data_IF_116728446040
#
_entry.id   IF_116728446040
#
_cell.length_a   1.000
_cell.length_b   1.000
_cell.length_c   1.000
_cell.angle_alpha   90.00
_cell.angle_beta   90.00
_cell.angle_gamma   90.00
#
_symmetry.space_group_name_H-M   'P 1'
#
loop_
_entity.id
_entity.type
_entity.pdbx_description
1 polymer ?
#
# COMPACT_ATOMS: atom_id res chain seq x y z
N UNK A 1 4.65 3.28 22.77
CA UNK A 1 5.05 1.81 22.54
C UNK A 1 6.87 1.71 22.18
N UNK A 2 7.02 0.49 23.03
CA UNK A 2 8.42 0.12 23.15
C UNK A 2 8.68 -0.72 22.45
N UNK A 3 9.94 -0.95 21.35
CA UNK A 3 10.34 -1.72 20.48
C UNK A 3 11.61 -2.02 20.81
N UNK A 4 12.13 -3.42 20.81
CA UNK A 4 13.30 -3.89 20.61
C UNK A 4 14.17 -4.07 19.35
N UNK A 5 14.72 -2.98 18.87
CA UNK A 5 14.55 -3.00 17.08
C UNK A 5 15.77 -4.26 16.62
N UNK A 6 15.27 -5.34 15.49
CA UNK A 6 16.02 -6.23 15.42
C UNK A 6 16.55 -5.53 13.94
N UNK A 7 16.12 -4.82 12.92
CA UNK A 7 16.36 -4.45 11.83
C UNK A 7 15.45 -3.48 10.84
N UNK A 8 15.78 -3.20 10.24
CA UNK A 8 14.92 -2.01 9.06
C UNK A 8 14.70 -2.96 8.01
N UNK A 9 13.26 -3.08 6.88
CA UNK A 9 13.96 -3.73 5.51
C UNK A 9 12.43 -2.63 5.09
N UNK A 10 13.22 -3.08 3.23
CA UNK A 10 11.84 -1.83 2.62
C UNK A 10 11.25 -2.85 2.02
N UNK A 11 9.92 -3.06 1.83
CA UNK A 11 8.94 -3.77 1.31
C UNK A 11 7.52 -3.05 0.56
N UNK A 12 7.02 -3.25 -0.49
CA UNK A 12 6.23 -2.59 -1.52
C UNK A 12 6.26 -1.05 -1.43
N UNK A 13 7.56 -0.50 -1.77
CA UNK A 13 8.43 1.01 -1.51
C UNK A 13 7.79 1.34 0.01
N UNK A 14 7.80 0.86 0.91
CA UNK A 14 7.50 1.68 2.66
C UNK A 14 8.69 0.78 3.19
N UNK A 15 9.13 1.29 4.33
CA UNK A 15 10.36 0.81 5.42
C UNK A 15 9.70 0.93 6.72
N UNK A 16 9.92 -0.62 7.10
CA UNK A 16 9.08 -1.21 8.41
C UNK A 16 10.68 -1.01 9.25
N UNK A 17 10.32 -1.29 9.93
CA UNK A 17 10.94 -1.77 11.59
C UNK A 17 10.22 -3.23 12.44
N UNK A 18 11.08 -4.07 12.55
CA UNK A 18 11.21 -5.20 12.98
C UNK A 18 11.51 -5.16 14.55
N UNK A 19 10.87 -5.87 15.03
CA UNK A 19 11.57 -6.31 16.34
C UNK A 19 10.46 -6.61 17.59
N UNK A 20 11.03 -6.29 18.65
CA UNK A 20 10.30 -7.03 20.14
C UNK A 20 8.99 -6.53 20.53
N UNK A 21 8.07 -6.07 19.76
CA UNK A 21 6.90 -4.91 20.97
C UNK A 21 7.34 -5.16 22.17
N UNK A 22 7.99 -5.19 22.75
CA UNK A 22 8.01 -5.22 25.11
C UNK A 22 6.68 -4.63 25.85
N UNK A 23 5.30 -4.10 24.69
CA UNK A 23 4.00 -3.30 25.32
C UNK A 23 3.17 -4.51 25.07
N UNK A 24 3.75 -5.64 24.50
CA UNK A 24 2.86 -6.40 23.08
C UNK A 24 3.19 -8.53 23.59
N UNK A 25 4.67 -7.80 24.35
CA UNK A 25 5.26 -9.03 24.47
C UNK A 25 5.33 -10.07 22.96
N UNK A 26 5.45 -9.62 22.14
CA UNK A 26 5.45 -10.18 20.90
C UNK A 26 6.51 -9.67 19.76
N UNK A 27 7.17 -10.23 18.34
CA UNK A 27 7.60 -9.64 17.40
C UNK A 27 6.75 -8.97 16.66
N UNK A 28 6.70 -7.77 16.29
CA UNK A 28 5.97 -7.04 15.64
C UNK A 28 6.42 -6.54 14.42
N UNK A 29 5.67 -5.63 13.55
CA UNK A 29 5.90 -4.76 12.51
C UNK A 29 6.19 -3.44 12.27
N UNK A 30 6.58 -2.70 12.55
CA UNK A 30 6.10 -1.29 12.49
C UNK A 30 6.50 -0.23 11.13
N UNK A 31 5.31 0.23 10.35
CA UNK A 31 5.92 1.49 9.26
C UNK A 31 5.76 2.45 9.72
N UNK A 32 7.54 2.72 9.18
CA UNK A 32 8.08 4.01 9.62
C UNK A 32 7.17 5.38 9.15
N UNK A 33 6.28 5.39 8.43
CA UNK A 33 5.73 6.58 7.70
C UNK A 33 4.56 6.43 8.87
N UNK A 34 4.21 5.98 9.58
CA UNK A 34 3.16 5.92 10.69
C UNK A 34 3.51 6.15 12.15
N UNK A 35 4.84 6.43 12.41
CA UNK A 35 5.05 6.62 13.81
C UNK A 35 5.21 8.23 13.68
N UNK A 36 4.18 8.46 15.05
CA UNK A 36 4.22 10.07 15.11
C UNK A 36 4.53 10.19 16.55
N UNK A 37 4.73 11.52 16.55
CA UNK A 37 5.69 11.90 17.36
C UNK A 37 7.38 11.61 17.81
N UNK A 38 7.64 11.90 18.88
CA UNK A 38 9.32 11.93 18.76
C UNK A 38 9.55 10.59 19.45
N UNK A 39 10.85 9.97 18.72
CA UNK A 39 11.12 8.94 18.63
C UNK A 39 12.88 8.53 20.11
N UNK A 40 12.31 8.61 21.13
CA UNK A 40 13.01 8.42 21.86
C UNK A 40 13.80 6.77 22.37
N UNK A 41 15.47 7.02 22.90
CA UNK A 41 15.87 6.14 23.03
C UNK A 41 15.38 5.31 24.16
N UNK A 42 15.33 4.05 24.47
CA UNK A 42 15.30 3.78 26.16
C UNK A 42 16.10 2.24 26.77
N UNK A 43 16.66 2.65 27.61
CA UNK A 43 17.67 1.33 28.12
C UNK A 43 18.94 1.78 27.72
N UNK A 44 20.08 1.49 27.83
CA UNK A 44 21.30 1.19 27.18
C UNK A 44 21.54 0.71 25.89
N UNK A 45 22.62 0.98 25.33
CA UNK A 45 23.12 0.46 24.00
C UNK A 45 23.16 -1.29 24.23
N UNK A 46 22.92 -1.62 23.24
CA UNK A 46 22.81 -3.53 22.88
C UNK A 46 22.06 -4.18 24.51
N UNK A 47 21.02 -3.29 25.17
CA UNK A 47 20.02 -4.07 26.05
C UNK A 47 19.11 -4.54 25.42
N UNK A 48 19.41 -5.62 24.42
CA UNK A 48 18.19 -6.11 24.01
C UNK A 48 19.64 -7.30 23.15
N UNK A 49 18.38 -8.48 22.98
CA UNK A 49 19.50 -9.65 22.06
C UNK A 49 18.34 -9.85 20.93
N UNK A 50 18.91 -9.68 19.62
CA UNK A 50 18.31 -10.30 18.43
C UNK A 50 18.43 -11.80 18.10
N UNK A 51 17.18 -13.01 18.87
CA UNK A 51 16.85 -13.96 18.84
C UNK A 51 18.44 -14.61 17.64
N UNK A 52 18.86 -15.82 17.44
CA UNK A 52 19.75 -16.53 16.61
C UNK A 52 18.89 -16.95 15.46
N UNK A 53 19.63 -16.82 14.49
CA UNK A 53 18.71 -17.01 13.33
C UNK A 53 17.39 -16.04 12.74
N UNK A 54 17.39 -15.18 13.63
CA UNK A 54 16.19 -14.02 12.82
C UNK A 54 16.36 -13.58 11.49
N UNK A 55 15.62 -14.58 10.30
CA UNK A 55 15.27 -13.75 9.22
C UNK A 55 14.20 -12.91 9.19
N UNK A 56 14.96 -11.19 8.91
CA UNK A 56 13.96 -10.36 8.72
C UNK A 56 12.64 -10.58 7.83
N UNK A 57 13.48 -11.36 6.21
CA UNK A 57 12.24 -11.41 5.31
C UNK A 57 11.05 -12.14 5.17
N UNK A 58 11.59 -13.39 6.39
CA UNK A 58 10.68 -14.80 6.72
C UNK A 58 9.46 -14.17 7.79
N UNK A 59 9.94 -13.12 8.62
CA UNK A 59 9.30 -12.62 9.93
C UNK A 59 8.83 -11.50 9.18
N UNK A 60 8.84 -11.10 8.23
CA UNK A 60 8.20 -10.09 7.37
C UNK A 60 6.95 -10.62 6.73
N UNK A 61 7.24 -12.01 6.18
CA UNK A 61 5.90 -12.44 5.50
C UNK A 61 5.06 -13.02 6.60
N UNK A 62 5.42 -13.59 7.88
CA UNK A 62 4.57 -13.94 9.05
C UNK A 62 3.78 -12.76 9.64
N UNK A 63 4.67 -11.90 9.78
CA UNK A 63 3.59 -10.30 10.55
C UNK A 63 3.00 -9.79 9.40
N UNK A 64 2.89 -10.09 8.34
CA UNK A 64 1.90 -9.83 7.10
C UNK A 64 0.85 -9.84 7.37
N UNK A 65 -0.20 -9.42 7.19
CA UNK A 65 -1.42 -9.46 6.67
C UNK A 65 -1.44 -10.40 5.61
N UNK A 66 -2.91 -11.18 5.56
CA UNK A 66 -2.97 -12.30 4.19
C UNK A 66 -3.52 -11.08 3.55
N UNK A 67 -3.17 -11.03 1.88
CA UNK A 67 -3.74 -10.39 1.15
C UNK A 67 -5.00 -10.25 1.09
N UNK A 68 -5.79 -9.65 0.76
CA UNK A 68 -7.24 -9.14 0.16
C UNK A 68 -7.60 -10.18 -0.88
N UNK A 69 -8.83 -11.35 -0.98
CA UNK A 69 -9.01 -12.03 -1.79
C UNK A 69 -9.80 -11.27 -1.98
N UNK A 70 -9.91 -10.49 -3.37
CA UNK A 70 -11.03 -9.37 -3.48
C UNK A 70 -10.48 -9.27 -5.23
N UNK A 71 -11.79 -8.34 -5.83
CA UNK A 71 -11.42 -7.99 -7.03
C UNK A 71 -11.61 -6.25 -6.78
N UNK A 72 -11.72 -5.33 -7.72
CA UNK A 72 -11.70 -4.32 -8.05
C UNK A 72 -12.07 -3.96 -9.18
N UNK A 73 -13.10 -2.90 -9.40
CA UNK A 73 -13.37 -2.23 -11.26
C UNK A 73 -12.67 -0.82 -10.96
N UNK A 74 -12.22 -1.15 -12.32
CA UNK A 74 -11.28 0.37 -12.47
C UNK A 74 -11.67 0.32 -14.28
N UNK A 75 -11.78 2.03 -14.37
CA UNK A 75 -12.00 2.45 -15.61
C UNK A 75 -11.08 2.73 -16.18
N UNK A 76 -10.75 2.75 -17.73
CA UNK A 76 -9.17 3.12 -18.01
C UNK A 76 -9.62 3.28 -19.50
N UNK A 77 -8.94 4.86 -19.92
CA UNK A 77 -9.23 5.52 -21.17
C UNK A 77 -8.66 3.98 -22.57
N UNK A 78 -9.36 3.68 -23.25
CA UNK A 78 -9.05 2.77 -24.41
C UNK A 78 -7.50 3.09 -24.78
N UNK A 79 -7.11 1.98 -24.87
CA UNK A 79 -5.53 2.22 -25.23
C UNK A 79 -4.49 2.14 -24.15
N UNK A 80 -5.12 2.66 -22.94
CA UNK A 80 -3.91 3.19 -21.68
C UNK A 80 -4.03 1.96 -20.75
N UNK A 81 -3.65 1.92 -19.56
CA UNK A 81 -3.58 1.45 -18.51
C UNK A 81 -3.08 -0.48 -18.86
N UNK A 82 -2.43 -1.00 -19.56
CA UNK A 82 -1.94 -1.69 -20.10
C UNK A 82 -1.45 -2.48 -19.08
N UNK A 83 -0.91 -2.21 -18.13
CA UNK A 83 -0.39 -3.07 -16.90
C UNK A 83 -1.40 -3.58 -16.04
N UNK A 84 -2.43 -2.67 -15.98
CA UNK A 84 -3.96 -3.36 -15.38
C UNK A 84 -4.83 -4.24 -16.16
N UNK A 85 -4.81 -3.82 -17.44
CA UNK A 85 -5.31 -5.06 -18.56
C UNK A 85 -4.80 -6.00 -18.32
N UNK A 86 -3.46 -6.61 -18.39
CA UNK A 86 -2.42 -7.26 -18.48
C UNK A 86 -3.19 -8.85 -17.05
N UNK A 87 -3.60 -8.01 -15.86
CA UNK A 87 -4.19 -8.55 -15.20
C UNK A 87 -5.58 -8.66 -14.54
N UNK A 88 -6.09 -7.80 -15.83
CA UNK A 88 -7.57 -7.91 -15.71
C UNK A 88 -8.19 -9.45 -15.59
N UNK A 89 -9.14 -9.75 -14.87
CA UNK A 89 -9.96 -10.95 -14.65
C UNK A 89 -11.45 -10.86 -16.06
N UNK A 90 -11.24 -9.77 -15.60
CA UNK A 90 -12.50 -9.34 -16.60
C UNK A 90 -12.33 -8.28 -17.55
N UNK A 91 -12.87 -8.03 -18.79
CA UNK A 91 -12.76 -6.81 -19.42
C UNK A 91 -13.91 -6.34 -20.41
N UNK A 92 -14.92 -5.33 -19.99
CA UNK A 92 -15.94 -4.62 -20.69
C UNK A 92 -14.96 -3.26 -21.32
N UNK A 93 -15.34 -3.33 -22.97
CA UNK A 93 -14.59 -1.90 -23.63
C UNK A 93 -16.30 -1.28 -24.10
N UNK A 94 -15.30 -0.30 -24.08
CA UNK A 94 -16.67 1.08 -24.62
C UNK A 94 -17.96 1.12 -23.71
N UNK A 95 -17.37 1.64 -22.14
CA UNK A 95 -18.37 1.91 -21.20
C UNK A 95 -18.51 3.25 -20.82
N UNK A 96 -20.04 3.39 -20.84
CA UNK A 96 -20.16 4.58 -20.75
C UNK A 96 -21.31 5.48 -21.46
N UNK A 97 -22.18 6.17 -20.91
CA UNK A 97 -22.96 7.40 -21.98
C UNK A 97 -22.64 7.64 -22.74
N UNK A 98 -21.42 7.91 -23.24
CA UNK A 98 -20.90 9.06 -24.52
C UNK A 98 -19.95 7.67 -25.15
N UNK A 99 -20.00 5.98 -25.10
CA UNK A 99 -19.95 5.40 -26.04
C UNK A 99 -17.85 5.22 -26.06
N UNK A 100 -17.38 6.32 -26.27
CA UNK A 100 -16.09 6.57 -26.86
C UNK A 100 -15.15 6.57 -25.50
N UNK A 101 -14.01 5.91 -25.62
CA UNK A 101 -12.80 6.21 -24.99
C UNK A 101 -12.30 5.65 -23.53
N UNK A 102 -13.62 4.55 -23.11
CA UNK A 102 -13.31 4.07 -21.53
C UNK A 102 -13.49 2.54 -21.97
N UNK A 103 -12.55 1.81 -21.39
CA UNK A 103 -12.80 -0.16 -20.87
C UNK A 103 -12.94 0.01 -19.54
N UNK A 104 -14.07 -0.96 -18.94
CA UNK A 104 -14.42 -1.65 -17.47
C UNK A 104 -13.35 -2.37 -17.19
N UNK A 105 -12.44 -2.31 -16.62
CA UNK A 105 -11.24 -3.72 -15.96
C UNK A 105 -11.87 -4.42 -14.17
N UNK A 106 -11.89 -5.26 -14.22
CA UNK A 106 -11.87 -5.98 -12.82
C UNK A 106 -10.73 -6.78 -12.38
N UNK A 107 -9.94 -6.19 -11.97
CA UNK A 107 -8.61 -6.36 -11.20
C UNK A 107 -8.46 -7.12 -9.90
N UNK A 108 -7.66 -7.87 -9.88
CA UNK A 108 -7.34 -8.31 -8.55
C UNK A 108 -6.72 -7.72 -7.75
N UNK A 109 -7.60 -7.30 -6.02
CA UNK A 109 -7.51 -6.19 -5.31
C UNK A 109 -6.82 -7.06 -4.46
N UNK A 110 -5.55 -6.90 -3.92
CA UNK A 110 -4.71 -7.75 -2.71
C UNK A 110 -4.30 -6.68 -2.00
N UNK A 111 -4.28 -5.73 -2.09
CA UNK A 111 -3.57 -4.22 -1.42
C UNK A 111 -4.14 -3.25 -1.97
N UNK A 112 -5.11 -2.40 -1.36
CA UNK A 112 -5.94 -1.29 -1.95
C UNK A 112 -4.65 0.11 -1.68
N UNK A 113 -3.87 0.07 -1.19
CA UNK A 113 -2.70 1.34 -1.39
C UNK A 113 -2.36 1.38 -2.33
N UNK A 114 -2.01 -0.25 -2.84
CA UNK A 114 -0.57 -0.20 -4.07
C UNK A 114 -1.61 -0.35 -5.65
N UNK A 115 -2.91 -0.63 -5.28
CA UNK A 115 -3.78 -0.68 -6.33
C UNK A 115 -4.01 1.13 -6.67
N UNK A 116 -3.94 1.66 -5.41
CA UNK A 116 -4.72 3.33 -5.59
C UNK A 116 -3.03 3.81 -5.76
N UNK A 117 -1.98 3.76 -5.61
CA UNK A 117 -0.99 4.42 -6.08
C UNK A 117 -0.96 4.16 -7.48
N UNK A 118 -0.90 2.90 -8.38
CA UNK A 118 -0.87 2.79 -9.54
C UNK A 118 -2.18 3.21 -10.50
N UNK A 119 -3.25 3.36 -10.11
CA UNK A 119 -4.81 4.28 -10.42
C UNK A 119 -4.23 6.08 -10.80
N UNK A 120 -3.75 6.24 -9.64
CA UNK A 120 -3.12 7.89 -9.60
C UNK A 120 -1.92 7.92 -10.60
N UNK A 121 -1.14 7.14 -10.65
CA UNK A 121 0.07 6.79 -11.74
C UNK A 121 -0.28 7.02 -12.91
N UNK A 122 -1.79 6.93 -13.34
CA UNK A 122 -2.26 7.09 -15.06
C UNK A 122 -3.05 8.15 -14.93
N UNK A 123 -3.28 9.15 -13.96
CA UNK A 123 -3.53 10.48 -14.41
C UNK A 123 -5.12 10.40 -14.18
N UNK A 124 -5.57 11.32 -15.56
CA UNK A 124 -7.04 11.54 -16.01
C UNK A 124 -7.13 10.02 -16.73
N UNK A 125 -6.17 9.39 -17.17
CA UNK A 125 -6.78 7.58 -17.85
C UNK A 125 -7.28 6.95 -16.97
N UNK A 126 -6.98 6.97 -16.06
CA UNK A 126 -7.65 6.10 -14.66
C UNK A 126 -8.49 6.50 -13.95
N UNK A 127 -9.87 5.90 -13.85
CA UNK A 127 -10.80 6.04 -12.26
C UNK A 127 -10.95 4.47 -11.34
N UNK A 128 -10.86 5.19 -10.44
CA UNK A 128 -11.08 3.68 -9.62
C UNK A 128 -12.71 4.25 -9.07
N UNK A 129 -13.50 2.61 -9.15
CA UNK A 129 -14.81 2.83 -9.61
C UNK A 129 -15.36 1.84 -8.05
N UNK A 130 -15.22 0.72 -7.74
CA UNK A 130 -14.93 -0.26 -6.37
C UNK A 130 -14.13 -0.61 -6.28
N UNK A 131 -14.00 -1.31 -5.29
CA UNK A 131 -14.54 -0.83 -3.71
C UNK A 131 -14.90 0.53 -3.54
N UNK A 132 -15.06 0.75 -2.33
CA UNK A 132 -15.61 2.42 -1.91
C UNK A 132 -14.10 2.71 -1.09
N UNK A 133 -13.27 1.97 -0.65
CA UNK A 133 -12.18 1.89 -0.10
C UNK A 133 -10.96 2.48 -0.59
N UNK A 134 -10.99 1.86 -1.74
CA UNK A 134 -10.28 1.98 -3.65
C UNK A 134 -10.30 3.25 -3.54
N UNK A 135 -11.59 3.90 -3.81
CA UNK A 135 -12.20 5.35 -4.59
C UNK A 135 -11.37 6.12 -2.92
N UNK A 136 -11.82 6.02 -2.23
CA UNK A 136 -11.47 6.71 -0.93
C UNK A 136 -9.69 7.10 -0.64
N UNK A 137 -8.88 6.00 -1.06
CA UNK A 137 -7.39 5.91 -1.14
C UNK A 137 -6.78 6.51 -2.55
N UNK A 138 -7.44 6.27 -3.45
CA UNK A 138 -7.17 7.38 -4.93
C UNK A 138 -7.80 9.04 -4.47
N UNK A 139 -8.81 8.76 -3.88
CA UNK A 139 -8.86 10.69 -3.70
C UNK A 139 -8.03 11.19 -2.76
N UNK A 140 -7.87 10.41 -1.68
CA UNK A 140 -6.91 10.86 -0.36
C UNK A 140 -5.45 11.08 -0.89
N UNK A 141 -4.90 10.30 -1.94
CA UNK A 141 -3.92 10.53 -2.58
C UNK A 141 -3.48 11.64 -3.39
N UNK A 142 -4.84 11.75 -4.28
CA UNK A 142 -4.68 12.96 -5.44
C UNK A 142 -4.69 14.45 -4.37
N UNK A 143 -5.61 14.54 -3.32
CA UNK A 143 -5.64 16.21 -2.70
C UNK A 143 -4.28 15.75 -1.99
N UNK A 144 -3.27 14.88 -1.42
CA UNK A 144 -1.99 15.26 -0.95
C UNK A 144 -1.25 15.69 -1.96
N UNK A 145 -1.25 15.18 -3.22
CA UNK A 145 -0.50 15.34 -4.59
C UNK A 145 -1.61 17.53 -5.07
N UNK A 146 -2.21 17.91 -5.43
CA UNK A 146 -2.98 18.81 -4.99
C UNK A 146 -1.95 19.85 -3.94
N UNK A 147 -2.13 19.54 -2.74
CA UNK A 147 -1.79 20.35 -1.86
C UNK A 147 -0.21 20.40 -2.02
N UNK A 148 0.72 19.17 -2.27
CA UNK A 148 2.12 19.42 -2.59
C UNK A 148 2.47 20.64 -3.17
N UNK A 149 1.77 20.27 -4.89
CA UNK A 149 1.74 21.08 -5.92
C UNK A 149 1.60 22.34 -6.05
N UNK A 150 0.45 23.26 -5.30
CA UNK A 150 0.04 24.14 -4.75
C UNK A 150 1.17 24.87 -4.50
N UNK A 151 1.38 26.45 -5.37
CA UNK A 151 2.81 27.26 -4.21
C UNK A 151 1.87 27.79 -2.67
N UNK A 152 3.26 28.69 -2.17
CA UNK A 152 3.03 28.58 -0.77
C UNK A 152 2.13 29.70 -1.11
#
# INVERSE_FOLDING_TARGET
RTLEPWGLLSRRGRWYVLGHDRDRAAPRMFRLSRVTGDVRRAGRSGAYTVPDGTNLRELARELEPPPRTGSATVRVRTGTGNALRRRATSVATSVGTDGHGWDRLDVPLAHVEELAQEVVAYGDDAVAVDPPDLVSAVVRRLHRLADAGAPP
#
